data_IF_037947294307
#
_entry.id   IF_037947294307
#
_cell.length_a   1.000
_cell.length_b   1.000
_cell.length_c   1.000
_cell.angle_alpha   90.00
_cell.angle_beta   90.00
_cell.angle_gamma   90.00
#
_symmetry.space_group_name_H-M   'P 1'
#
loop_
_entity.id
_entity.type
_entity.pdbx_description
1 polymer ?
#
# COMPACT_ATOMS: atom_id res chain seq x y z
N UNK A 1 22.63 -13.41 25.67
CA UNK A 1 22.56 -11.77 24.24
C UNK A 1 22.86 -12.06 23.11
N UNK A 2 22.51 -13.18 22.67
CA UNK A 2 22.79 -13.35 20.76
C UNK A 2 20.76 -13.48 20.78
N UNK A 3 19.76 -14.02 21.50
CA UNK A 3 18.34 -14.22 21.30
C UNK A 3 18.08 -12.65 20.41
N UNK A 4 18.23 -12.07 21.86
CA UNK A 4 17.62 -10.65 21.68
C UNK A 4 17.31 -9.73 19.96
N UNK A 5 18.25 -10.17 19.48
CA UNK A 5 18.44 -8.90 18.13
C UNK A 5 17.56 -9.97 17.25
N UNK A 6 17.54 -10.93 17.24
CA UNK A 6 16.52 -11.92 16.18
C UNK A 6 15.17 -11.54 16.61
N UNK A 7 14.57 -11.23 18.34
CA UNK A 7 13.30 -11.42 18.44
C UNK A 7 12.60 -9.64 18.37
N UNK A 8 13.61 -8.85 18.06
CA UNK A 8 13.32 -7.58 17.77
C UNK A 8 13.53 -7.06 16.64
N UNK A 9 13.82 -8.05 15.36
CA UNK A 9 14.00 -7.84 13.85
C UNK A 9 12.49 -8.27 13.94
N UNK A 10 12.01 -9.37 14.03
CA UNK A 10 10.78 -9.89 13.70
C UNK A 10 9.29 -9.26 13.69
N UNK A 11 9.38 -8.41 14.62
CA UNK A 11 8.48 -7.37 15.05
C UNK A 11 8.34 -6.12 14.50
N UNK A 12 9.53 -5.73 13.68
CA UNK A 12 9.26 -4.27 13.14
C UNK A 12 9.48 -4.67 11.62
N UNK A 13 10.30 -5.62 11.27
CA UNK A 13 9.63 -6.26 10.47
C UNK A 13 8.16 -6.45 9.54
N UNK A 14 7.67 -7.06 10.60
CA UNK A 14 6.05 -7.96 10.67
C UNK A 14 5.58 -6.50 10.26
N UNK A 15 5.51 -6.13 11.12
CA UNK A 15 4.85 -4.33 10.97
C UNK A 15 4.85 -3.71 9.36
N UNK A 16 5.49 -3.75 8.86
CA UNK A 16 6.23 -3.25 7.51
C UNK A 16 6.16 -4.03 6.84
N UNK A 17 5.82 -5.62 6.69
CA UNK A 17 5.27 -6.30 5.94
C UNK A 17 3.71 -6.21 5.99
N UNK A 18 3.31 -6.03 7.11
CA UNK A 18 1.38 -5.89 6.95
C UNK A 18 1.51 -4.64 6.33
N UNK A 19 2.05 -3.75 6.65
CA UNK A 19 1.76 -2.35 6.07
C UNK A 19 2.03 -2.52 4.38
N UNK A 20 2.40 -2.87 4.03
CA UNK A 20 3.09 -3.42 2.44
C UNK A 20 1.72 -4.02 1.65
N UNK A 21 1.73 -5.14 2.62
CA UNK A 21 0.58 -5.86 1.90
C UNK A 21 -0.82 -5.09 2.17
N UNK A 22 -1.26 -4.36 3.12
CA UNK A 22 -2.61 -3.56 2.81
C UNK A 22 -2.16 -2.18 2.04
N UNK A 23 -1.17 -2.10 1.89
CA UNK A 23 -1.14 -1.22 0.59
C UNK A 23 -1.62 -1.48 -1.01
N UNK A 24 -0.51 -2.95 -0.84
CA UNK A 24 -1.27 -3.55 -2.35
C UNK A 24 -2.54 -4.00 -2.39
N UNK A 25 -3.14 -4.42 -1.52
CA UNK A 25 -4.41 -4.89 -1.57
C UNK A 25 -5.29 -3.79 -1.79
N UNK A 26 -5.12 -1.98 -1.38
CA UNK A 26 -5.94 -1.34 -1.38
C UNK A 26 -5.84 -0.87 -2.60
N UNK A 27 -4.87 -0.72 -3.20
CA UNK A 27 -4.35 -0.13 -4.51
C UNK A 27 -5.07 -1.19 -5.67
N UNK A 28 -4.85 -2.32 -5.42
CA UNK A 28 -5.79 -3.84 -6.02
C UNK A 28 -6.90 -2.94 -6.39
N UNK A 29 -7.83 -2.77 -4.94
CA UNK A 29 -8.95 -2.76 -4.75
C UNK A 29 -9.39 -1.01 -5.83
N UNK A 30 -8.64 0.17 -5.66
CA UNK A 30 -8.98 1.07 -6.36
C UNK A 30 -8.93 0.90 -7.32
N UNK A 31 -7.66 0.23 -8.47
CA UNK A 31 -7.81 -0.23 -9.93
C UNK A 31 -8.69 -0.90 -10.22
N UNK A 32 -9.32 -1.64 -9.26
CA UNK A 32 -10.38 -2.31 -9.72
C UNK A 32 -11.82 -1.60 -10.04
N UNK A 33 -12.37 -0.68 -8.93
CA UNK A 33 -13.08 0.57 -8.65
C UNK A 33 -13.15 1.38 -10.06
N UNK A 34 -11.90 2.15 -9.93
CA UNK A 34 -11.55 3.04 -10.93
C UNK A 34 -11.87 2.49 -12.35
N UNK A 35 -11.23 1.15 -13.02
CA UNK A 35 -11.71 0.88 -14.28
C UNK A 35 -13.02 0.50 -14.38
N UNK A 36 -13.73 0.12 -12.99
CA UNK A 36 -15.16 -0.14 -13.10
C UNK A 36 -16.38 1.57 -13.72
N UNK A 37 -15.37 2.43 -13.34
CA UNK A 37 -15.82 4.03 -13.81
C UNK A 37 -15.52 4.40 -14.97
N UNK A 38 -14.41 4.29 -15.98
CA UNK A 38 -14.01 4.64 -16.76
C UNK A 38 -12.89 3.46 -17.58
N UNK A 39 -13.08 3.78 -18.98
CA UNK A 39 -11.70 3.03 -19.39
C UNK A 39 -10.37 4.11 -19.54
N UNK A 40 -10.55 4.86 -19.72
CA UNK A 40 -9.27 5.83 -19.78
C UNK A 40 -7.99 5.77 -18.87
N UNK A 41 -7.14 5.59 -19.13
CA UNK A 41 -5.98 5.00 -18.55
C UNK A 41 -5.14 6.66 -17.98
N UNK A 42 -5.52 7.57 -18.86
CA UNK A 42 -5.25 8.61 -17.80
C UNK A 42 -5.88 9.19 -16.22
N UNK A 43 -7.33 8.62 -16.54
CA UNK A 43 -8.09 9.13 -15.62
C UNK A 43 -7.62 8.23 -13.97
N UNK A 44 -7.13 7.24 -14.55
CA UNK A 44 -7.31 5.78 -13.44
C UNK A 44 -5.75 6.26 -12.53
N UNK A 45 -4.69 6.98 -13.68
CA UNK A 45 -2.88 7.28 -13.32
C UNK A 45 -3.63 8.27 -12.16
N UNK A 46 -4.25 9.45 -12.75
CA UNK A 46 -4.66 10.60 -12.13
C UNK A 46 -5.13 10.29 -10.63
N UNK A 47 -6.15 9.21 -11.05
CA UNK A 47 -6.73 8.70 -9.85
C UNK A 47 -6.21 8.22 -8.42
N UNK A 48 -4.98 7.53 -8.65
CA UNK A 48 -4.15 6.72 -7.83
C UNK A 48 -3.49 7.58 -7.44
N UNK A 49 -2.59 8.39 -8.52
CA UNK A 49 -1.64 9.50 -8.16
C UNK A 49 -2.29 10.49 -6.99
N UNK A 50 -3.39 10.74 -6.96
CA UNK A 50 -4.11 11.55 -6.00
C UNK A 50 -4.36 10.63 -5.20
N UNK A 51 -4.45 9.51 -4.65
CA UNK A 51 -4.88 8.52 -3.58
C UNK A 51 -4.03 8.34 -3.01
N UNK A 52 -2.55 7.82 -3.72
CA UNK A 52 -1.19 7.82 -2.96
C UNK A 52 -0.95 9.58 -2.24
N UNK A 53 -1.18 10.49 -2.77
CA UNK A 53 -0.31 11.85 -2.31
C UNK A 53 -1.39 12.11 -0.63
N UNK A 54 -2.43 11.60 -0.89
CA UNK A 54 -3.35 11.50 0.65
C UNK A 54 -3.11 10.53 1.48
N UNK A 55 -2.50 9.45 1.07
CA UNK A 55 -2.52 8.47 1.82
C UNK A 55 -0.49 8.28 2.39
N UNK A 56 0.10 8.81 1.65
CA UNK A 56 1.74 9.31 2.13
C UNK A 56 1.90 10.64 2.83
N UNK A 57 1.03 11.26 2.89
CA UNK A 57 1.39 13.07 3.67
C UNK A 57 0.64 13.37 4.17
N UNK A 58 -0.13 12.16 5.25
CA UNK A 58 -1.09 12.12 6.24
C UNK A 58 -0.37 11.44 7.37
#
# INVERSE_FOLDING_TARGET
MITDVWKYRGKSTQRIERHNLNLRQHLARLGRKSLSFSKSVELHDKVIGHYLNIKHYQ
#
